data_IF_151686879431
#
_entry.id   IF_151686879431
#
_cell.length_a   1.000
_cell.length_b   1.000
_cell.length_c   1.000
_cell.angle_alpha   90.00
_cell.angle_beta   90.00
_cell.angle_gamma   90.00
#
_symmetry.space_group_name_H-M   'P 1'
#
loop_
_entity.id
_entity.type
_entity.pdbx_description
1 polymer ?
#
# COMPACT_ATOMS: atom_id res chain seq x y z
N UNK A 1 30.89 -43.51 -10.10
CA UNK A 1 31.17 -41.83 -10.04
C UNK A 1 30.02 -41.35 -9.52
N UNK A 2 29.38 -40.25 -8.43
CA UNK A 2 28.50 -40.18 -7.86
C UNK A 2 28.02 -38.75 -8.73
N UNK A 3 26.95 -38.44 -9.25
CA UNK A 3 26.23 -37.19 -9.52
C UNK A 3 26.29 -35.77 -8.71
N UNK A 4 27.42 -34.95 -8.78
CA UNK A 4 27.29 -34.05 -7.85
C UNK A 4 25.95 -33.26 -7.85
N UNK A 5 24.82 -33.34 -7.10
CA UNK A 5 23.43 -32.41 -7.30
C UNK A 5 23.80 -30.93 -7.37
N UNK A 6 23.40 -30.53 -8.41
CA UNK A 6 23.48 -28.91 -8.33
C UNK A 6 22.91 -28.20 -7.43
N UNK A 7 23.20 -27.15 -6.76
CA UNK A 7 22.52 -26.73 -5.93
C UNK A 7 21.39 -25.43 -6.93
N UNK A 8 20.11 -25.60 -6.34
CA UNK A 8 19.33 -24.59 -6.89
C UNK A 8 19.44 -23.60 -5.91
N UNK A 9 19.74 -22.65 -7.00
CA UNK A 9 19.78 -21.25 -6.10
C UNK A 9 18.36 -20.64 -6.28
N UNK A 10 17.68 -20.61 -4.98
CA UNK A 10 16.34 -20.04 -4.83
C UNK A 10 16.72 -18.49 -5.24
N UNK A 11 16.33 -18.18 -5.92
CA UNK A 11 16.00 -16.01 -6.21
C UNK A 11 14.93 -15.74 -5.38
N UNK A 12 15.38 -14.67 -4.29
CA UNK A 12 14.04 -14.26 -3.32
C UNK A 12 13.64 -13.17 -3.86
N UNK A 13 12.73 -13.02 -4.76
CA UNK A 13 11.96 -11.51 -5.15
C UNK A 13 11.49 -10.45 -3.85
N UNK A 14 12.38 -9.70 -3.59
CA UNK A 14 11.64 -8.32 -2.98
C UNK A 14 10.66 -8.43 -2.94
N UNK A 15 9.61 -8.26 -1.78
CA UNK A 15 8.48 -8.15 -2.47
C UNK A 15 8.03 -6.41 -1.33
N UNK A 16 7.11 -5.23 -2.16
CA UNK A 16 6.88 -3.86 -1.17
C UNK A 16 6.47 -4.60 -0.30
N UNK A 17 6.20 -3.82 0.95
CA UNK A 17 5.73 -3.87 2.14
C UNK A 17 4.24 -3.96 2.01
N UNK A 18 3.29 -4.57 2.54
CA UNK A 18 2.12 -4.60 2.24
C UNK A 18 1.42 -4.17 3.59
N UNK A 19 2.12 -3.34 4.57
CA UNK A 19 1.93 -3.02 5.63
C UNK A 19 2.26 -1.52 6.15
N UNK A 20 1.31 -0.92 6.24
CA UNK A 20 1.93 0.60 6.81
C UNK A 20 1.74 1.24 8.11
N UNK A 21 2.53 2.32 8.78
CA UNK A 21 2.29 2.63 10.38
C UNK A 21 1.15 4.09 9.90
N UNK A 22 0.01 4.33 11.01
CA UNK A 22 -0.67 4.84 10.53
C UNK A 22 -0.60 6.00 11.35
N UNK A 23 -0.46 7.75 10.67
CA UNK A 23 0.50 8.54 11.19
C UNK A 23 -0.49 9.29 12.71
N UNK A 24 -1.69 8.94 12.45
CA UNK A 24 -2.44 9.40 13.91
C UNK A 24 -2.82 8.65 15.25
N UNK A 25 -2.39 7.19 15.01
CA UNK A 25 -1.77 6.52 15.95
C UNK A 25 -0.65 5.49 16.12
N UNK A 26 -0.04 5.21 15.30
CA UNK A 26 1.61 5.29 15.52
C UNK A 26 1.34 3.22 14.99
N UNK A 27 0.12 2.67 15.05
CA UNK A 27 0.56 1.27 15.00
C UNK A 27 0.48 0.97 13.74
N UNK A 28 1.14 -0.17 12.94
CA UNK A 28 0.93 -0.81 11.63
C UNK A 28 0.05 -1.52 11.46
N UNK A 29 -1.24 -0.76 10.71
CA UNK A 29 -2.56 -1.38 10.87
C UNK A 29 -2.87 -0.35 9.12
N UNK A 30 -2.14 -0.14 8.53
CA UNK A 30 -3.05 0.86 7.42
C UNK A 30 -2.78 -0.45 6.12
N UNK A 31 -4.44 -0.75 6.16
CA UNK A 31 -4.09 -1.27 4.65
C UNK A 31 -4.61 -0.78 3.34
N UNK A 32 -3.82 -0.80 2.38
CA UNK A 32 -3.97 -0.13 1.03
C UNK A 32 -5.09 -1.41 -0.08
N UNK A 33 -5.87 -1.06 -0.53
CA UNK A 33 -6.62 -1.45 -1.52
C UNK A 33 -7.01 -0.48 -2.96
N UNK A 34 -6.76 -1.28 -4.15
CA UNK A 34 -7.15 -0.44 -5.44
C UNK A 34 -8.32 -1.24 -6.07
N UNK A 35 -9.05 -0.28 -6.45
CA UNK A 35 -10.07 -0.86 -7.15
C UNK A 35 -9.72 -0.03 -8.59
N UNK A 36 -10.29 -0.50 -9.85
CA UNK A 36 -9.74 -0.13 -11.20
C UNK A 36 -11.52 0.70 -11.47
N UNK A 37 -10.59 2.12 -12.03
CA UNK A 37 -11.90 2.52 -11.96
C UNK A 37 -12.42 2.49 -13.69
N UNK A 38 -13.76 2.53 -13.54
CA UNK A 38 -14.47 1.74 -14.95
C UNK A 38 -14.29 2.76 -16.13
N UNK A 39 -13.85 4.08 -16.02
CA UNK A 39 -14.46 5.40 -16.68
C UNK A 39 -13.36 6.14 -17.35
N UNK A 40 -12.11 5.50 -17.34
CA UNK A 40 -10.91 6.31 -18.17
C UNK A 40 -9.58 5.86 -18.05
N UNK A 41 -8.57 5.47 -19.09
CA UNK A 41 -7.73 4.89 -19.44
C UNK A 41 -6.26 4.97 -17.85
N UNK A 42 -6.58 5.74 -17.43
CA UNK A 42 -5.19 5.38 -16.61
C UNK A 42 -5.44 5.97 -14.91
N UNK A 43 -6.33 6.10 -14.43
CA UNK A 43 -6.66 6.18 -13.10
C UNK A 43 -7.54 5.14 -12.43
N UNK A 44 -6.96 4.76 -11.02
CA UNK A 44 -7.35 3.77 -10.20
C UNK A 44 -7.75 4.38 -8.47
N UNK A 45 -8.65 4.15 -8.47
CA UNK A 45 -9.24 4.41 -6.80
C UNK A 45 -8.31 3.62 -5.69
N UNK A 46 -7.51 4.03 -5.07
CA UNK A 46 -7.35 4.06 -4.17
C UNK A 46 -7.86 4.19 -2.49
N UNK A 47 -7.84 2.74 -1.83
CA UNK A 47 -8.98 2.97 -0.36
C UNK A 47 -7.93 2.26 0.58
N UNK A 48 -7.57 3.43 1.22
CA UNK A 48 -6.89 3.18 2.35
C UNK A 48 -7.78 3.11 3.99
N UNK A 49 -7.32 2.27 4.60
CA UNK A 49 -8.05 2.14 5.70
C UNK A 49 -7.07 1.68 7.01
N UNK A 50 -7.28 2.57 8.13
CA UNK A 50 -6.41 1.97 9.70
C UNK A 50 -7.06 0.89 10.10
N UNK A 51 -6.96 -0.39 10.27
CA UNK A 51 -7.85 -1.29 11.02
C UNK A 51 -7.80 -1.18 12.47
N UNK A 52 -7.16 -0.08 12.84
CA UNK A 52 -7.35 0.44 14.68
C UNK A 52 -8.97 1.03 14.70
N UNK A 53 -9.34 0.36 15.63
CA UNK A 53 -10.84 0.71 16.06
C UNK A 53 -10.78 2.40 16.94
N UNK A 54 -10.12 2.72 17.59
CA UNK A 54 -9.66 4.00 18.19
C UNK A 54 -9.59 5.29 16.95
N UNK A 55 -9.09 4.81 16.12
CA UNK A 55 -8.77 5.85 14.99
C UNK A 55 -9.68 5.91 13.65
N UNK A 56 -10.60 4.84 13.15
CA UNK A 56 -11.46 4.60 12.35
C UNK A 56 -10.85 5.23 10.71
N UNK A 57 -9.57 5.58 10.71
CA UNK A 57 -8.89 6.47 9.55
C UNK A 57 -9.37 5.59 8.43
N UNK A 58 -10.26 6.03 7.48
CA UNK A 58 -10.15 5.51 5.95
C UNK A 58 -10.75 6.57 4.95
N UNK A 59 -9.78 6.80 3.91
CA UNK A 59 -9.87 7.80 3.23
C UNK A 59 -9.68 7.14 1.80
N UNK A 60 -10.86 7.75 0.69
CA UNK A 60 -10.53 7.00 -0.17
C UNK A 60 -9.75 8.15 -1.88
N UNK A 61 -9.28 8.15 -2.26
CA UNK A 61 -8.97 8.94 -3.63
C UNK A 61 -8.29 8.04 -4.58
N UNK A 62 -8.36 8.87 -6.10
CA UNK A 62 -7.76 8.48 -7.39
C UNK A 62 -6.49 8.84 -7.48
N UNK A 63 -6.09 7.65 -7.96
CA UNK A 63 -4.37 7.63 -8.03
C UNK A 63 -4.02 7.18 -9.59
N UNK A 64 -2.87 7.49 -10.17
CA UNK A 64 -2.88 7.32 -11.95
C UNK A 64 -2.37 5.36 -10.98
N UNK A 65 -2.61 4.76 -12.46
CA UNK A 65 -2.97 3.29 -12.10
C UNK A 65 -1.24 3.11 -12.17
N UNK A 66 -0.23 3.41 -12.56
CA UNK A 66 1.14 3.07 -11.86
C UNK A 66 1.58 3.54 -10.73
N UNK A 67 0.93 4.39 -9.58
CA UNK A 67 0.81 4.03 -8.24
C UNK A 67 1.14 2.43 -7.75
N UNK A 68 2.27 2.70 -6.87
CA UNK A 68 2.12 1.06 -5.37
C UNK A 68 1.35 1.47 -4.63
N UNK A 69 1.19 0.32 -3.83
CA UNK A 69 1.03 1.34 -2.42
C UNK A 69 1.33 1.61 -1.69
N UNK A 70 2.84 1.93 -1.76
CA UNK A 70 3.43 2.88 -1.05
C UNK A 70 3.71 4.29 -1.33
N UNK A 71 3.67 4.53 -2.86
CA UNK A 71 3.04 6.07 -3.04
C UNK A 71 1.57 6.67 -2.90
N UNK A 72 0.80 5.37 -2.76
CA UNK A 72 -0.66 6.02 -2.07
C UNK A 72 -0.67 5.96 -0.47
N UNK A 73 0.00 5.44 -0.06
CA UNK A 73 0.29 5.43 1.83
C UNK A 73 1.06 6.92 1.78
N UNK A 74 2.13 7.21 0.67
CA UNK A 74 2.79 8.81 0.72
C UNK A 74 1.78 9.55 0.57
N UNK A 75 0.94 9.72 -0.44
CA UNK A 75 -0.29 10.54 -0.37
C UNK A 75 -1.20 11.07 0.43
N UNK A 76 -1.59 9.98 1.04
CA UNK A 76 -2.35 10.02 2.75
C UNK A 76 -1.48 10.59 3.81
N UNK A 77 -0.63 10.46 3.89
CA UNK A 77 0.38 11.06 4.80
C UNK A 77 0.49 12.29 4.85
N UNK A 78 0.96 13.02 3.02
CA UNK A 78 0.90 14.12 2.97
C UNK A 78 -0.16 14.64 2.92
N UNK A 79 -1.19 14.36 3.41
CA UNK A 79 -2.91 14.81 3.05
C UNK A 79 -3.28 14.75 4.81
N UNK A 80 -2.99 14.00 5.61
CA UNK A 80 -3.01 13.97 7.18
C UNK A 80 -2.10 15.18 7.80
N UNK A 81 -1.37 15.36 6.90
CA UNK A 81 0.33 16.26 7.17
C UNK A 81 -0.69 17.99 6.65
N UNK A 82 -1.25 17.82 5.84
CA UNK A 82 -1.28 19.12 5.60
C UNK A 82 -2.87 19.16 5.87
N UNK A 83 -3.49 18.57 6.99
CA UNK A 83 -4.32 19.26 7.39
C UNK A 83 -6.02 18.98 6.95
N UNK A 84 -5.82 18.45 5.85
CA UNK A 84 -7.24 18.13 4.82
C UNK A 84 -7.96 16.58 5.60
N UNK A 85 -7.43 16.25 6.63
CA UNK A 85 -8.00 15.04 7.56
C UNK A 85 -7.53 14.72 8.69
N UNK A 86 -8.91 15.24 9.70
CA UNK A 86 -8.01 14.75 10.81
C UNK A 86 -10.27 14.91 11.66
#
# INVERSE_FOLDING_TARGET
MARRKRRKIKVYKRKLPSIFVCPQCGHQSISVNFENSSNSGDLKVAIVKCGFEECGLSDTFEVPKRYEKVDAYCKFVDRFNSGEIG
#
